data_IF_949792594203
#
_entry.id   IF_949792594203
#
_cell.length_a   1.000
_cell.length_b   1.000
_cell.length_c   1.000
_cell.angle_alpha   90.00
_cell.angle_beta   90.00
_cell.angle_gamma   90.00
#
_symmetry.space_group_name_H-M   'P 1'
#
loop_
_entity.id
_entity.type
_entity.pdbx_description
1 polymer ?
#
# COMPACT_ATOMS: atom_id res chain seq x y z
N UNK A 1 -4.79 -16.96 -23.52
CA UNK A 1 -4.85 -15.78 -22.00
C UNK A 1 -2.94 -14.97 -21.94
N UNK A 2 -3.46 -13.36 -21.50
CA UNK A 2 -2.56 -12.60 -21.60
C UNK A 2 -1.48 -12.90 -20.24
N UNK A 3 -0.63 -12.85 -20.23
CA UNK A 3 0.12 -12.94 -18.40
C UNK A 3 0.70 -11.54 -18.36
N UNK A 4 -0.13 -10.66 -17.34
CA UNK A 4 0.85 -9.07 -17.38
C UNK A 4 1.41 -9.15 -15.91
N UNK A 5 2.30 -8.68 -15.88
CA UNK A 5 2.82 -7.94 -14.19
C UNK A 5 2.31 -6.88 -14.06
N UNK A 6 2.08 -6.57 -12.65
CA UNK A 6 1.55 -5.57 -12.46
C UNK A 6 2.48 -4.37 -12.56
N UNK A 7 3.79 -4.56 -12.65
CA UNK A 7 4.39 -3.01 -12.97
C UNK A 7 4.52 -2.34 -14.64
N UNK A 8 3.91 -3.27 -15.24
CA UNK A 8 3.52 -2.81 -16.84
C UNK A 8 1.95 -2.33 -17.22
N UNK A 9 1.13 -2.27 -15.96
CA UNK A 9 0.03 -1.73 -15.49
C UNK A 9 0.46 -0.19 -15.86
N UNK A 10 -0.31 0.32 -16.71
CA UNK A 10 -0.57 1.64 -16.44
C UNK A 10 -2.17 2.67 -15.53
N UNK A 11 -2.27 3.68 -14.77
CA UNK A 11 -3.04 4.22 -14.29
C UNK A 11 -4.25 4.33 -16.05
N UNK A 12 -3.91 4.82 -16.59
CA UNK A 12 -4.85 4.81 -18.19
C UNK A 12 -5.20 3.45 -18.64
N UNK A 13 -4.79 2.42 -18.66
CA UNK A 13 -4.89 0.90 -18.60
C UNK A 13 -6.09 0.63 -17.61
N UNK A 14 -5.80 1.30 -16.15
CA UNK A 14 -6.97 0.75 -15.31
C UNK A 14 -8.08 1.69 -15.64
N UNK A 15 -8.35 2.92 -15.66
CA UNK A 15 -8.89 3.96 -16.64
C UNK A 15 -9.48 2.86 -17.54
N UNK A 16 -9.56 2.64 -18.57
CA UNK A 16 -10.00 2.29 -19.88
C UNK A 16 -10.70 0.88 -19.92
N UNK A 17 -9.93 0.18 -19.21
CA UNK A 17 -10.07 -1.26 -19.42
C UNK A 17 -11.39 -1.74 -17.57
N UNK A 18 -10.79 -1.23 -16.94
CA UNK A 18 -11.71 -1.78 -15.47
C UNK A 18 -12.21 -0.20 -15.12
N UNK A 19 -12.94 0.56 -15.72
CA UNK A 19 -14.07 1.91 -15.27
C UNK A 19 -13.30 2.24 -14.00
N UNK A 20 -12.14 2.40 -13.94
CA UNK A 20 -11.52 3.25 -12.46
C UNK A 20 -11.72 4.59 -13.27
N UNK A 21 -12.25 5.62 -12.38
CA UNK A 21 -12.37 7.29 -12.39
C UNK A 21 -11.25 7.77 -11.31
N UNK A 22 -10.54 8.70 -11.65
CA UNK A 22 -10.30 9.65 -10.84
C UNK A 22 -10.77 10.41 -10.62
N UNK A 23 -11.18 10.46 -8.80
CA UNK A 23 -11.71 11.60 -8.16
C UNK A 23 -11.45 12.46 -7.32
N UNK A 24 -11.33 14.06 -7.64
CA UNK A 24 -10.56 15.43 -7.39
C UNK A 24 -11.96 15.32 -6.17
N UNK A 25 -12.67 15.12 -5.72
CA UNK A 25 -13.48 15.28 -4.48
C UNK A 25 -12.86 14.42 -3.32
N UNK A 26 -12.14 15.12 -2.14
CA UNK A 26 -11.58 14.73 -1.19
C UNK A 26 -12.56 14.93 0.09
N UNK A 27 -13.83 15.09 -0.17
CA UNK A 27 -14.62 14.24 0.83
C UNK A 27 -15.60 13.07 0.48
N UNK A 28 -14.84 12.52 -0.71
CA UNK A 28 -15.34 10.95 -1.21
C UNK A 28 -15.40 10.21 0.08
N UNK A 29 -14.31 9.80 0.89
CA UNK A 29 -14.25 9.03 1.73
C UNK A 29 -14.28 10.03 2.98
N UNK A 30 -15.28 9.96 3.71
CA UNK A 30 -15.69 10.43 4.99
C UNK A 30 -15.07 10.35 6.47
N UNK A 31 -14.89 8.43 6.12
CA UNK A 31 -14.33 7.70 7.49
C UNK A 31 -12.68 7.82 7.54
N UNK A 32 -12.30 8.74 6.57
CA UNK A 32 -10.53 8.94 6.60
C UNK A 32 -10.67 10.55 7.43
N UNK A 33 -11.75 10.92 7.27
CA UNK A 33 -11.85 12.70 7.67
C UNK A 33 -12.43 12.95 9.05
N UNK A 34 -13.67 12.53 9.19
CA UNK A 34 -14.13 12.57 10.00
C UNK A 34 -14.62 11.92 10.93
N UNK A 35 -14.54 12.12 12.15
CA UNK A 35 -14.55 11.46 13.22
C UNK A 35 -13.49 10.23 13.56
N UNK A 36 -12.26 10.49 13.44
CA UNK A 36 -10.73 10.08 13.66
C UNK A 36 -10.79 10.71 15.25
N UNK A 37 -9.96 9.38 15.89
CA UNK A 37 -9.85 9.53 17.09
C UNK A 37 -8.56 10.27 17.57
N UNK A 38 -8.62 11.33 18.55
CA UNK A 38 -7.09 12.48 18.47
C UNK A 38 -5.77 11.68 18.63
N UNK A 39 -5.09 11.83 18.13
CA UNK A 39 -3.69 11.08 18.71
C UNK A 39 -3.48 11.52 20.07
N UNK A 40 -2.83 9.90 20.86
CA UNK A 40 -2.58 10.63 22.11
C UNK A 40 -1.51 11.30 21.80
N UNK A 41 -0.72 11.35 22.97
CA UNK A 41 0.78 12.28 23.42
C UNK A 41 1.77 11.12 22.53
N UNK A 42 1.62 10.35 23.36
CA UNK A 42 2.21 8.93 23.48
C UNK A 42 2.61 8.70 21.27
N UNK A 43 1.37 8.19 21.20
CA UNK A 43 1.27 8.13 19.37
C UNK A 43 2.00 9.71 18.60
N UNK A 44 1.79 10.74 18.65
CA UNK A 44 2.60 12.28 18.30
C UNK A 44 4.05 11.88 18.66
N UNK A 45 4.56 11.78 19.97
CA UNK A 45 5.96 11.69 20.25
C UNK A 45 6.51 10.62 19.07
N UNK A 46 6.13 9.51 19.13
CA UNK A 46 6.56 8.27 18.01
C UNK A 46 6.33 8.45 16.83
N UNK A 47 5.42 9.37 16.47
CA UNK A 47 5.47 9.80 14.75
C UNK A 47 6.17 10.54 14.39
N UNK A 48 6.90 12.28 15.48
CA UNK A 48 8.06 13.03 15.56
C UNK A 48 9.46 12.13 15.23
N UNK A 49 9.35 11.07 16.30
CA UNK A 49 10.47 10.56 16.20
C UNK A 49 10.99 9.75 15.12
N UNK A 50 9.93 8.69 13.97
CA UNK A 50 10.01 8.33 13.10
C UNK A 50 10.39 8.90 12.01
N UNK A 51 9.75 10.59 11.93
CA UNK A 51 9.77 11.23 11.00
C UNK A 51 11.14 11.90 11.03
N UNK A 52 11.75 11.93 11.67
CA UNK A 52 13.12 12.61 12.32
C UNK A 52 14.23 11.16 12.30
N UNK A 53 13.93 10.14 12.15
CA UNK A 53 14.69 8.92 11.71
C UNK A 53 14.86 8.64 10.56
N UNK A 54 13.65 9.01 9.74
CA UNK A 54 13.13 8.86 7.82
C UNK A 54 13.77 10.44 7.56
N UNK A 55 13.95 11.18 8.25
CA UNK A 55 14.80 12.20 7.80
C UNK A 55 16.08 12.45 7.37
N UNK A 56 16.35 11.53 9.08
CA UNK A 56 17.84 11.43 9.00
C UNK A 56 18.41 10.24 7.73
N UNK A 57 17.74 9.31 7.70
CA UNK A 57 18.51 8.27 6.84
C UNK A 57 18.30 8.65 5.43
N UNK A 58 17.64 9.51 5.08
CA UNK A 58 17.91 10.65 3.44
C UNK A 58 18.89 10.96 3.00
N UNK A 59 19.87 11.39 4.17
CA UNK A 59 20.92 11.69 4.00
C UNK A 59 22.21 10.81 3.62
N UNK A 60 21.47 9.53 3.50
CA UNK A 60 22.56 8.24 3.35
C UNK A 60 21.76 7.45 2.76
N UNK A 61 21.96 8.59 1.16
CA UNK A 61 21.38 7.33 0.14
C UNK A 61 22.56 6.31 -0.48
N UNK A 62 21.75 5.17 -0.91
CA UNK A 62 20.35 4.61 -1.45
C UNK A 62 19.55 4.81 -0.05
N UNK A 63 18.51 5.49 -0.39
CA UNK A 63 17.46 4.60 1.09
C UNK A 63 16.04 3.65 -0.08
N UNK A 64 16.93 1.89 0.46
CA UNK A 64 16.03 1.09 -0.54
C UNK A 64 14.98 0.84 0.41
N UNK A 65 13.81 0.59 -0.30
CA UNK A 65 12.73 -0.12 0.14
C UNK A 65 12.71 -1.02 1.02
N UNK A 66 13.38 -2.08 1.03
CA UNK A 66 13.31 -2.48 2.38
C UNK A 66 14.16 -1.82 3.90
N UNK A 67 14.55 -0.82 3.78
CA UNK A 67 14.76 0.07 4.81
C UNK A 67 13.44 0.79 5.24
N UNK A 68 12.77 1.56 4.00
CA UNK A 68 11.73 2.06 4.12
C UNK A 68 10.47 1.55 4.52
N UNK A 69 9.95 -0.06 4.44
CA UNK A 69 9.72 -0.81 5.27
C UNK A 69 9.92 -1.18 6.96
N UNK A 70 11.29 -1.12 6.71
CA UNK A 70 11.37 -1.38 8.21
C UNK A 70 11.46 -0.14 8.87
N UNK A 71 11.70 1.03 8.65
CA UNK A 71 12.19 2.33 9.61
C UNK A 71 10.80 3.06 9.75
N UNK A 72 9.80 3.38 8.68
CA UNK A 72 8.59 3.60 8.29
C UNK A 72 7.33 3.00 8.80
N UNK A 73 7.78 1.89 8.14
CA UNK A 73 6.30 0.87 7.45
C UNK A 73 5.83 0.21 8.89
N UNK A 74 6.74 -0.75 9.21
CA UNK A 74 6.84 -1.66 10.37
C UNK A 74 6.14 -0.84 11.32
N UNK A 75 7.33 0.53 12.21
CA UNK A 75 6.24 1.21 13.09
C UNK A 75 5.26 1.54 12.92
N UNK A 76 4.41 1.97 12.57
CA UNK A 76 3.04 2.54 11.79
C UNK A 76 2.04 1.17 11.98
N UNK A 77 2.51 0.26 11.35
CA UNK A 77 1.68 -0.90 11.51
C UNK A 77 1.74 -1.64 13.23
N UNK A 78 2.71 -1.08 13.74
CA UNK A 78 2.60 -1.69 15.34
C UNK A 78 2.16 -0.62 15.92
N UNK A 79 2.30 0.43 15.61
CA UNK A 79 1.09 1.73 16.07
C UNK A 79 0.05 1.79 15.69
N UNK A 80 -1.02 1.03 14.56
CA UNK A 80 -1.76 0.93 14.00
C UNK A 80 -2.46 -0.33 14.54
N UNK A 81 -1.98 -1.34 15.54
CA UNK A 81 -2.45 -2.17 16.28
C UNK A 81 -2.84 -3.34 15.10
N UNK A 82 -1.70 -3.52 14.31
CA UNK A 82 -1.99 -4.93 13.19
C UNK A 82 -1.04 -6.05 13.49
N UNK A 83 -0.07 -6.03 14.69
CA UNK A 83 0.69 -6.89 14.91
C UNK A 83 -0.57 -8.00 15.82
N UNK A 84 -1.50 -7.34 16.34
CA UNK A 84 -2.38 -7.82 17.55
C UNK A 84 -3.49 -8.50 16.91
N UNK A 85 -4.09 -9.69 17.31
CA UNK A 85 -5.52 -10.07 17.14
C UNK A 85 -6.08 -8.96 17.07
N UNK A 86 -7.24 -9.50 16.25
CA UNK A 86 -7.65 -10.78 15.09
C UNK A 86 -6.34 -10.34 13.54
N UNK A 87 -5.69 -9.20 13.68
CA UNK A 87 -4.95 -9.20 12.45
C UNK A 87 -3.87 -10.46 11.87
N UNK A 88 -3.44 -10.33 10.47
CA UNK A 88 -2.05 -10.83 10.71
C UNK A 88 -1.30 -10.62 9.22
N UNK A 89 -0.35 -10.55 9.31
CA UNK A 89 0.60 -10.09 8.31
C UNK A 89 1.24 -11.07 7.39
N UNK A 90 1.32 -10.95 6.19
CA UNK A 90 2.22 -11.83 4.95
C UNK A 90 3.05 -10.47 4.18
N UNK A 91 4.17 -10.93 4.44
CA UNK A 91 5.01 -10.26 3.63
C UNK A 91 5.22 -11.12 2.66
N UNK A 92 5.72 -9.94 1.38
CA UNK A 92 5.53 -10.46 -0.04
C UNK A 92 4.92 -11.79 -0.62
N UNK A 93 3.45 -11.70 -0.15
CA UNK A 93 3.00 -13.19 -0.74
C UNK A 93 2.58 -12.66 -2.46
N UNK A 94 3.07 -14.09 -3.24
CA UNK A 94 2.70 -13.94 -4.49
C UNK A 94 0.86 -13.95 -4.43
N UNK A 95 0.50 -13.07 -5.80
CA UNK A 95 -1.04 -13.37 -5.87
C UNK A 95 -0.82 -13.75 -7.50
N UNK A 96 -1.83 -14.66 -7.64
CA UNK A 96 -2.33 -14.51 -8.74
C UNK A 96 -3.93 -13.96 -9.25
N UNK A 97 -3.81 -13.56 -9.92
CA UNK A 97 -5.56 -12.39 -9.97
C UNK A 97 -5.71 -13.36 -11.61
N UNK A 98 -7.05 -13.77 -11.97
CA UNK A 98 -7.76 -13.98 -12.57
C UNK A 98 -8.95 -13.44 -13.18
N UNK A 99 -8.50 -12.25 -14.09
CA UNK A 99 -9.69 -12.12 -15.21
C UNK A 99 -10.19 -12.49 -16.13
N UNK A 100 -11.49 -13.06 -15.67
CA UNK A 100 -12.28 -14.35 -16.82
C UNK A 100 -12.90 -13.46 -17.92
N UNK A 101 -12.87 -12.36 -17.90
CA UNK A 101 -13.99 -11.52 -18.86
C UNK A 101 -12.85 -10.71 -20.31
N UNK A 102 -11.59 -10.54 -19.53
CA UNK A 102 -10.56 -10.00 -20.42
C UNK A 102 -9.70 -11.06 -20.59
N UNK A 103 -9.93 -12.08 -20.24
CA UNK A 103 -9.08 -13.11 -20.61
C UNK A 103 -7.40 -13.03 -19.80
N UNK A 104 -7.00 -12.40 -18.81
CA UNK A 104 -5.98 -11.69 -18.65
C UNK A 104 -5.91 -12.51 -17.57
N UNK A 105 -4.52 -12.77 -16.78
CA UNK A 105 -3.87 -12.88 -15.84
C UNK A 105 -3.07 -12.09 -15.11
N UNK A 106 -3.12 -11.32 -14.03
CA UNK A 106 -2.17 -10.49 -13.30
C UNK A 106 -1.21 -11.53 -12.23
N UNK A 107 0.09 -11.36 -12.15
CA UNK A 107 0.61 -12.00 -11.35
C UNK A 107 1.87 -10.95 -10.92
N UNK A 108 2.06 -11.43 -9.43
CA UNK A 108 2.84 -10.71 -8.61
C UNK A 108 2.78 -10.57 -7.24
N UNK A 109 3.99 -10.05 -6.87
CA UNK A 109 3.98 -10.07 -5.00
C UNK A 109 3.65 -8.74 -5.07
N UNK A 110 2.28 -8.74 -3.61
CA UNK A 110 2.65 -7.61 -2.72
C UNK A 110 3.62 -7.14 -2.02
N UNK A 111 4.23 -5.99 -1.62
CA UNK A 111 4.91 -5.90 -0.17
C UNK A 111 4.55 -6.29 1.51
N UNK A 112 3.08 -5.89 1.56
CA UNK A 112 2.21 -6.35 2.56
C UNK A 112 1.10 -6.53 2.53
N UNK A 113 0.47 -7.37 2.44
CA UNK A 113 -0.85 -7.94 3.34
C UNK A 113 -0.98 -7.81 4.70
N UNK A 114 -2.16 -7.16 4.66
CA UNK A 114 -2.95 -7.46 5.99
C UNK A 114 -3.94 -8.07 6.20
N UNK A 115 -4.31 -9.22 6.66
CA UNK A 115 -5.68 -9.64 6.76
C UNK A 115 -6.17 -9.62 8.03
N UNK A 116 -7.68 -9.98 8.40
CA UNK A 116 -8.51 -10.25 9.34
C UNK A 116 -9.17 -11.40 8.59
N UNK A 117 -8.81 -12.44 9.62
CA UNK A 117 -9.17 -14.27 8.96
C UNK A 117 -8.75 -14.19 7.31
N UNK A 118 -9.69 -14.02 6.91
CA UNK A 118 -9.77 -14.16 5.04
C UNK A 118 -10.06 -12.88 4.28
N UNK A 119 -9.90 -11.85 5.12
CA UNK A 119 -10.84 -10.75 4.68
C UNK A 119 -9.15 -9.75 4.20
N UNK A 120 -9.38 -9.32 3.27
CA UNK A 120 -7.80 -7.93 3.23
C UNK A 120 -8.43 -6.94 3.71
N UNK A 121 -7.73 -6.41 4.61
CA UNK A 121 -8.17 -5.00 5.56
C UNK A 121 -6.93 -4.28 4.47
N UNK A 122 -5.87 -4.42 4.24
CA UNK A 122 -4.89 -3.37 4.32
C UNK A 122 -3.81 -3.98 2.97
N UNK A 123 -3.69 -3.18 1.60
CA UNK A 123 -2.55 -4.02 0.79
C UNK A 123 -1.49 -2.51 0.79
N UNK A 124 -0.50 -3.02 1.29
CA UNK A 124 0.74 -1.90 0.99
C UNK A 124 1.52 -2.42 -0.07
N UNK A 125 2.20 -1.22 -0.91
CA UNK A 125 3.64 -1.48 -2.00
C UNK A 125 4.09 -0.01 -1.53
N UNK A 126 5.37 -0.67 -0.97
CA UNK A 126 6.61 0.22 -0.58
C UNK A 126 7.82 0.53 -1.93
N UNK A 127 8.21 1.55 -1.96
CA UNK A 127 9.09 2.49 -3.12
C UNK A 127 10.35 3.17 -2.60
N UNK A 128 11.55 2.78 -3.18
CA UNK A 128 12.71 3.14 -2.82
C UNK A 128 12.40 5.05 -2.41
N UNK A 129 13.05 5.78 -1.94
CA UNK A 129 13.12 6.88 -1.74
C UNK A 129 12.87 7.73 -2.78
N UNK A 130 13.57 7.73 -3.72
CA UNK A 130 14.04 7.95 -5.11
C UNK A 130 12.42 7.77 -6.23
N UNK A 131 11.78 6.98 -5.74
CA UNK A 131 10.70 6.50 -6.63
C UNK A 131 9.66 7.42 -6.40
N UNK A 132 9.27 7.74 -7.80
CA UNK A 132 7.30 8.26 -7.57
C UNK A 132 6.68 7.46 -7.43
N UNK A 133 5.74 8.34 -6.43
CA UNK A 133 4.95 7.47 -5.74
C UNK A 133 3.35 7.39 -6.92
N UNK A 134 3.79 8.20 -7.97
CA UNK A 134 2.60 8.08 -8.91
C UNK A 134 2.95 6.30 -9.66
N UNK A 135 4.30 6.30 -9.74
CA UNK A 135 4.54 4.87 -10.53
C UNK A 135 3.92 3.63 -9.72
N UNK A 136 4.16 3.95 -7.92
CA UNK A 136 3.13 2.95 -7.19
C UNK A 136 1.80 2.37 -7.59
N UNK A 137 1.00 4.09 -7.02
CA UNK A 137 -0.43 3.42 -7.83
C UNK A 137 -1.15 3.14 -8.20
N UNK A 138 -0.68 2.44 -9.82
CA UNK A 138 -0.72 1.82 -10.80
C UNK A 138 -0.94 0.30 -10.49
N UNK A 139 0.61 0.14 -9.85
CA UNK A 139 0.53 -1.05 -9.24
C UNK A 139 -0.27 -1.96 -8.30
N UNK A 140 -0.48 -0.80 -7.45
CA UNK A 140 -1.24 -1.00 -6.12
C UNK A 140 -2.85 -1.10 -6.14
N UNK A 141 -3.15 -0.35 -7.08
CA UNK A 141 -4.83 -0.81 -7.82
C UNK A 141 -4.60 -1.41 -9.07
N UNK A 142 -4.22 -2.01 -8.97
CA UNK A 142 -4.36 -3.71 -10.17
C UNK A 142 -4.56 -4.82 -9.37
N UNK A 143 -3.98 -4.73 -8.07
CA UNK A 143 -4.25 -6.23 -7.22
C UNK A 143 -5.32 -5.37 -6.25
N UNK A 144 -5.88 -4.39 -6.31
CA UNK A 144 -6.93 -3.65 -5.26
C UNK A 144 -8.20 -4.27 -6.47
N UNK A 145 -8.47 -3.86 -7.41
CA UNK A 145 -9.75 -4.07 -8.36
C UNK A 145 -9.84 -5.75 -8.45
N UNK A 146 -9.43 -6.48 -8.29
CA UNK A 146 -9.39 -7.56 -8.89
C UNK A 146 -9.68 -8.95 -7.50
N UNK A 147 -10.02 -8.33 -6.35
CA UNK A 147 -9.44 -8.93 -4.89
C UNK A 147 -11.17 -8.84 -4.38
#
# INVERSE_FOLDING_TARGET
MITLTPNTITITDLEQNYNLCFLEDLSFFPEWQHNLPPLTKTEKERCDRLKTSYLYLLRYPPLLENTVKMVVLSPLLEMAGFYLPPFHIKSEPSLEVIDQENNVTIKGNLDILVLCETLWILVIESKKATFSLEAGKAQLLSYSHFN
#
